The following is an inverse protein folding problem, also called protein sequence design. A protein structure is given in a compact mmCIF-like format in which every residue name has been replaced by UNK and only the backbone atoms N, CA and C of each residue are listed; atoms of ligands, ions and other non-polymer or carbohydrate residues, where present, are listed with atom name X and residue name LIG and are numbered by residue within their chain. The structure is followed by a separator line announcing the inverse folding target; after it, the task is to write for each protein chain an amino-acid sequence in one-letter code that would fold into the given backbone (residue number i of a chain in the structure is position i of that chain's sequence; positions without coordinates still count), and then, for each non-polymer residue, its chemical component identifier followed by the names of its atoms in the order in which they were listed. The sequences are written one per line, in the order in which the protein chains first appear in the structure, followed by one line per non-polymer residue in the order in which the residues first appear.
data_IF_498840791190
#
_entry.id   IF_498840791190
#
_cell.length_a   1.000
_cell.length_b   1.000
_cell.length_c   1.000
_cell.angle_alpha   90.00
_cell.angle_beta   90.00
_cell.angle_gamma   90.00
#
_symmetry.space_group_name_H-M   'P 1'
#
loop_
_entity.id
_entity.type
_entity.pdbx_description
1 polymer ?
#
# COMPACT_ATOMS: atom_id res chain seq x y z
N UNK A 1 18.08 6.71 -2.45
CA UNK A 1 19.36 6.29 -3.26
C UNK A 1 19.84 5.25 -1.85
N UNK A 2 19.89 4.12 -2.28
CA UNK A 2 21.01 3.08 -1.41
C UNK A 2 22.60 3.83 -1.60
N UNK A 3 23.07 3.56 0.00
CA UNK A 3 24.66 4.71 0.30
C UNK A 3 25.51 3.54 -0.67
N UNK A 4 24.74 2.14 -0.61
CA UNK A 4 25.91 1.05 -1.44
C UNK A 4 24.62 -0.19 -1.90
N UNK A 5 25.53 -0.85 -2.88
CA UNK A 5 24.35 -2.25 -3.42
C UNK A 5 23.78 -1.67 -4.18
N UNK A 6 22.92 -2.75 -5.03
CA UNK A 6 21.96 -2.67 -6.09
C UNK A 6 20.69 -3.00 -5.57
N UNK A 7 19.25 -2.46 -6.26
CA UNK A 7 18.06 -2.48 -6.22
C UNK A 7 17.62 -3.23 -7.30
N UNK A 8 17.53 -4.66 -7.84
CA UNK A 8 16.71 -5.45 -9.10
C UNK A 8 15.21 -5.20 -8.58
N UNK A 9 14.29 -4.74 -9.81
CA UNK A 9 13.12 -5.07 -9.97
C UNK A 9 12.55 -5.61 -11.37
N UNK A 10 12.20 -7.00 -11.10
CA UNK A 10 11.78 -7.92 -12.51
C UNK A 10 13.27 -7.55 -13.15
N UNK A 11 13.78 -8.16 -12.93
CA UNK A 11 15.75 -7.99 -13.53
C UNK A 11 16.37 -6.41 -13.93
N UNK A 12 15.74 -5.53 -13.85
CA UNK A 12 16.07 -4.23 -14.16
C UNK A 12 16.53 -3.77 -12.54
N UNK A 13 18.12 -2.99 -12.97
CA UNK A 13 18.70 -2.72 -12.14
C UNK A 13 18.01 -1.08 -11.99
N UNK A 14 16.95 -0.53 -10.80
CA UNK A 14 16.33 0.68 -10.22
C UNK A 14 17.16 1.52 -9.06
N UNK A 15 18.27 1.24 -9.05
CA UNK A 15 18.71 2.09 -8.15
C UNK A 15 19.13 4.23 -8.05
N UNK A 16 19.42 3.85 -9.08
CA UNK A 16 19.01 4.86 -9.87
C UNK A 16 18.09 5.82 -10.57
N UNK A 17 16.74 5.02 -10.57
CA UNK A 17 15.81 5.23 -11.17
C UNK A 17 15.73 6.13 -11.06
N UNK A 18 14.96 7.44 -11.49
CA UNK A 18 14.10 8.02 -10.68
C UNK A 18 12.05 7.82 -10.66
N UNK A 19 11.74 8.42 -9.81
CA UNK A 19 10.19 7.79 -9.39
C UNK A 19 9.40 7.42 -10.00
N UNK A 20 9.02 8.40 -10.87
CA UNK A 20 8.16 8.40 -12.08
C UNK A 20 8.45 7.10 -12.52
N UNK A 21 9.70 6.76 -13.83
CA UNK A 21 9.84 5.58 -13.85
C UNK A 21 10.17 4.09 -13.01
N UNK A 22 10.35 4.24 -12.10
CA UNK A 22 9.68 3.44 -11.06
C UNK A 22 8.53 2.62 -10.86
N UNK A 23 7.11 3.71 -11.20
CA UNK A 23 6.13 3.55 -11.24
C UNK A 23 5.63 3.11 -13.03
N UNK A 24 6.26 3.40 -13.36
CA UNK A 24 5.99 2.98 -14.67
C UNK A 24 6.20 1.41 -14.72
N UNK A 25 7.53 1.28 -14.33
CA UNK A 25 7.45 -0.60 -14.73
C UNK A 25 6.78 -1.13 -13.28
N UNK A 26 5.78 -0.33 -12.55
CA UNK A 26 4.68 -1.00 -11.80
C UNK A 26 5.16 -1.19 -10.31
N UNK A 27 5.97 -0.32 -10.11
CA UNK A 27 5.92 -0.40 -8.69
C UNK A 27 5.60 0.95 -7.95
N UNK A 28 4.63 0.62 -7.16
CA UNK A 28 3.88 1.55 -6.29
C UNK A 28 4.08 1.80 -5.02
N UNK A 29 3.92 2.52 -4.34
CA UNK A 29 4.40 2.92 -2.82
C UNK A 29 3.06 3.96 -2.26
N UNK A 30 2.38 3.36 -1.23
CA UNK A 30 1.48 4.16 -0.49
C UNK A 30 2.75 5.36 0.38
N UNK A 31 2.30 6.71 0.77
CA UNK A 31 3.32 7.42 1.53
C UNK A 31 2.70 7.13 2.99
N UNK A 32 3.52 7.46 3.90
CA UNK A 32 3.26 8.17 5.42
C UNK A 32 2.25 8.97 5.82
N UNK A 33 2.94 9.96 4.54
CA UNK A 33 2.35 11.66 4.81
C UNK A 33 1.17 11.39 3.74
N UNK A 34 -0.47 11.24 3.65
CA UNK A 34 -1.32 11.20 2.87
C UNK A 34 -1.19 12.33 1.52
N UNK A 35 -0.65 11.54 0.33
CA UNK A 35 -0.87 12.47 -0.85
C UNK A 35 -1.88 12.47 -1.61
N UNK A 36 -2.98 12.98 -1.13
CA UNK A 36 -4.84 12.82 -1.86
C UNK A 36 -5.06 14.47 -1.96
N UNK A 37 -5.96 14.89 -2.79
CA UNK A 37 -6.17 16.24 -2.80
C UNK A 37 -7.44 16.27 -2.27
N UNK A 38 -7.58 16.66 -1.26
CA UNK A 38 -8.45 17.19 0.08
C UNK A 38 -9.92 17.85 -0.59
N UNK A 39 -9.65 18.53 -1.59
CA UNK A 39 -10.88 20.00 -1.83
C UNK A 39 -11.46 18.45 -2.95
N UNK A 40 -10.66 17.18 -3.50
CA UNK A 40 -11.27 16.48 -5.04
C UNK A 40 -12.62 15.52 -3.95
N UNK A 41 -13.55 14.67 -4.72
CA UNK A 41 -13.87 13.83 -4.45
C UNK A 41 -13.22 12.59 -4.17
N UNK A 42 -13.69 11.29 -3.72
CA UNK A 42 -12.70 10.51 -3.32
C UNK A 42 -12.71 9.64 -5.14
N UNK A 43 -13.65 9.81 -5.83
CA UNK A 43 -13.44 9.40 -7.12
C UNK A 43 -12.90 10.14 -7.71
N UNK A 44 -12.76 11.17 -8.12
CA UNK A 44 -11.96 12.41 -8.87
C UNK A 44 -10.20 12.21 -8.39
N UNK A 45 -10.43 11.32 -7.03
CA UNK A 45 -8.70 11.28 -7.22
C UNK A 45 -8.39 10.12 -7.56
N UNK A 46 -9.32 9.30 -7.13
CA UNK A 46 -8.81 8.16 -7.82
C UNK A 46 -8.49 8.04 -9.34
N UNK A 47 -9.82 8.96 -9.88
CA UNK A 47 -9.74 8.94 -11.92
C UNK A 47 -8.36 9.53 -12.03
N UNK A 48 -7.96 10.84 -11.60
CA UNK A 48 -6.55 11.55 -11.28
C UNK A 48 -5.31 10.30 -11.97
N UNK A 49 -5.60 9.15 -11.07
CA UNK A 49 -4.58 8.30 -10.74
C UNK A 49 -4.81 7.40 -11.90
N UNK A 50 -6.02 7.04 -12.45
CA UNK A 50 -5.92 6.03 -13.67
C UNK A 50 -5.40 7.01 -14.65
N UNK A 51 -5.76 8.52 -14.63
CA UNK A 51 -5.61 9.09 -15.86
C UNK A 51 -3.90 9.12 -15.70
N UNK A 52 -3.68 9.36 -15.04
CA UNK A 52 -1.62 9.41 -15.16
C UNK A 52 -1.15 8.64 -15.71
N UNK A 53 -2.24 7.38 -15.68
CA UNK A 53 -1.11 5.66 -16.19
C UNK A 53 -1.94 5.69 -17.41
N UNK A 54 -2.94 6.05 -17.86
CA UNK A 54 -3.70 5.77 -18.95
C UNK A 54 -2.90 6.40 -20.07
N UNK A 55 -1.79 7.39 -20.15
CA UNK A 55 -1.14 8.54 -21.17
C UNK A 55 -2.12 9.60 -21.77
N UNK A 56 -3.22 9.59 -21.28
CA UNK A 56 -4.58 10.30 -21.75
C UNK A 56 -4.19 11.78 -20.94
N UNK A 57 -3.25 12.34 -20.55
CA UNK A 57 -2.54 13.73 -19.67
C UNK A 57 -2.83 14.74 -20.88
N UNK A 58 -3.10 14.34 -22.11
CA UNK A 58 -3.49 15.92 -23.34
C UNK A 58 -4.65 15.80 -23.76
N UNK A 59 -6.04 15.11 -23.24
CA UNK A 59 -7.19 15.91 -23.82
C UNK A 59 -8.03 17.15 -23.52
N UNK A 60 -7.58 17.88 -23.57
CA UNK A 60 -8.11 18.98 -23.42
C UNK A 60 -9.69 19.70 -23.74
N UNK A 61 -9.97 18.66 -24.90
CA UNK A 61 -11.56 19.22 -25.17
C UNK A 61 -12.41 18.11 -24.43
N UNK A 62 -12.10 17.58 -23.69
CA UNK A 62 -12.81 16.87 -23.05
C UNK A 62 -13.08 16.97 -21.69
N UNK A 63 -13.92 16.69 -20.52
CA UNK A 63 -14.35 17.20 -19.13
C UNK A 63 -13.63 16.04 -18.48
N UNK A 64 -12.98 15.17 -17.71
CA UNK A 64 -12.24 14.26 -17.09
C UNK A 64 -13.24 13.90 -16.21
N UNK A 65 -14.30 14.75 -15.85
CA UNK A 65 -15.70 14.26 -14.66
C UNK A 65 -16.43 13.80 -15.68
N UNK A 66 -16.91 13.44 -16.49
CA UNK A 66 -17.70 13.01 -17.90
C UNK A 66 -17.31 11.38 -18.44
N UNK A 67 -15.49 11.79 -18.44
CA UNK A 67 -15.09 10.52 -19.24
C UNK A 67 -15.32 9.37 -18.43
N UNK A 68 -16.28 8.52 -19.04
CA UNK A 68 -16.12 7.13 -18.32
C UNK A 68 -14.91 6.05 -18.44
N UNK A 69 -14.39 6.15 -19.36
CA UNK A 69 -12.93 6.06 -19.28
C UNK A 69 -12.27 5.99 -18.70
N UNK A 70 -12.09 6.88 -17.70
CA UNK A 70 -11.34 6.91 -16.76
C UNK A 70 -12.69 6.85 -15.26
N UNK A 71 -13.84 7.67 -14.98
CA UNK A 71 -14.79 7.18 -14.00
C UNK A 71 -14.72 5.55 -13.65
N UNK A 72 -15.01 4.97 -14.65
CA UNK A 72 -15.72 3.36 -14.29
C UNK A 72 -14.20 2.62 -13.94
N UNK A 73 -13.28 2.62 -14.23
CA UNK A 73 -12.17 2.07 -13.70
C UNK A 73 -11.85 2.72 -12.25
N UNK A 74 -11.76 3.89 -11.89
CA UNK A 74 -11.73 4.18 -10.80
C UNK A 74 -12.99 4.15 -9.50
N UNK A 75 -14.02 3.92 -10.54
CA UNK A 75 -14.98 3.72 -9.37
C UNK A 75 -14.81 1.83 -8.81
N UNK A 76 -14.16 1.32 -9.90
CA UNK A 76 -14.03 -0.33 -9.53
C UNK A 76 -12.58 -0.21 -8.57
N UNK A 77 -12.12 0.58 -8.59
CA UNK A 77 -10.90 0.68 -7.36
C UNK A 77 -11.47 1.04 -6.36
N UNK A 78 -12.27 2.14 -5.89
CA UNK A 78 -12.90 2.55 -4.66
C UNK A 78 -13.51 1.36 -3.98
N UNK A 79 -14.33 0.43 -5.24
CA UNK A 79 -15.05 -0.58 -4.66
C UNK A 79 -14.17 -1.91 -3.94
N UNK A 80 -12.89 -2.03 -4.60
CA UNK A 80 -11.91 -2.96 -4.02
C UNK A 80 -11.46 -2.75 -2.94
N UNK A 81 -11.71 -1.55 -2.29
CA UNK A 81 -11.19 -0.55 -1.13
C UNK A 81 -12.43 -0.54 -0.54
N UNK A 82 -13.32 -0.85 -0.64
CA UNK A 82 -14.38 -0.85 0.53
C UNK A 82 -15.18 0.78 0.42
N UNK A 83 -14.88 1.78 -0.69
CA UNK A 83 -15.40 3.12 -1.01
C UNK A 83 -16.49 3.72 -2.09
N UNK A 84 -17.05 2.49 -2.56
CA UNK A 84 -17.68 2.60 -3.37
C UNK A 84 -18.69 3.85 -3.10
N UNK A 85 -18.89 3.42 -1.47
CA UNK A 85 -20.88 4.46 -0.96
C UNK A 85 -19.93 5.78 -0.84
N UNK A 86 -18.61 5.86 -0.54
CA UNK A 86 -18.31 6.83 -0.35
C UNK A 86 -17.65 7.68 -1.55
N UNK A 87 -17.51 7.07 -2.52
CA UNK A 87 -16.86 8.03 -3.83
C UNK A 87 -16.74 9.77 -4.36
N UNK A 88 -18.43 9.86 -4.38
CA UNK A 88 -18.73 11.35 -4.22
C UNK A 88 -18.52 12.27 -3.21
N UNK A 89 -18.15 11.66 -1.59
CA UNK A 89 -17.52 12.36 -0.58
C UNK A 89 -15.86 12.96 -1.04
N UNK A 90 -16.09 14.14 -0.25
CA UNK A 90 -14.88 15.24 -0.81
C UNK A 90 -13.54 14.54 0.58
N UNK A 91 -12.79 14.40 -0.62
CA UNK A 91 -11.48 13.50 0.33
C UNK A 91 -11.48 14.14 1.87
N UNK A 92 -11.59 15.61 1.75
CA UNK A 92 -11.36 15.91 3.47
C UNK A 92 -12.58 15.97 4.16
N UNK A 93 -13.29 15.30 4.04
CA UNK A 93 -14.18 14.87 4.92
C UNK A 93 -14.42 13.14 5.33
N UNK A 94 -13.18 12.67 4.87
CA UNK A 94 -12.51 11.19 4.83
C UNK A 94 -12.79 11.15 6.40
N UNK A 95 -12.58 9.53 7.04
CA UNK A 95 -12.00 9.37 8.22
C UNK A 95 -10.04 9.31 7.76
N UNK A 96 -9.46 9.19 8.92
CA UNK A 96 -8.32 8.55 8.27
C UNK A 96 -7.95 7.02 7.85
N UNK A 97 -8.80 6.36 8.00
CA UNK A 97 -8.51 5.17 7.84
C UNK A 97 -9.39 4.81 6.48
N UNK A 98 -10.39 5.75 5.93
CA UNK A 98 -10.86 5.97 4.15
C UNK A 98 -9.92 6.95 3.85
N UNK A 99 -9.06 7.72 4.04
CA UNK A 99 -7.63 8.40 3.70
C UNK A 99 -6.53 6.89 3.07
N UNK A 100 -6.59 6.26 3.98
CA UNK A 100 -5.45 5.24 3.54
C UNK A 100 -6.14 4.26 2.35
N UNK A 101 -7.54 3.43 2.89
CA UNK A 101 -8.64 2.94 1.69
C UNK A 101 -8.21 3.85 0.33
N UNK A 102 -8.42 5.13 0.37
CA UNK A 102 -8.52 5.91 -0.68
C UNK A 102 -6.78 6.02 -1.44
N UNK A 103 -5.27 5.87 -0.77
CA UNK A 103 -4.25 6.12 -1.48
C UNK A 103 -4.05 4.59 -1.59
N UNK A 104 -4.46 3.26 -1.23
CA UNK A 104 -4.50 1.98 -1.64
C UNK A 104 -5.47 1.96 -2.92
N UNK A 105 -6.67 2.77 -3.10
CA UNK A 105 -6.99 2.87 -4.70
C UNK A 105 -6.66 3.26 -5.64
N UNK A 106 -5.81 4.66 -5.32
CA UNK A 106 -4.98 5.78 -5.68
C UNK A 106 -3.76 4.95 -6.61
N UNK A 107 -3.18 3.93 -5.68
CA UNK A 107 -1.76 3.23 -5.98
C UNK A 107 -2.82 1.45 -7.01
N UNK A 108 -3.68 1.27 -6.62
CA UNK A 108 -3.76 0.02 -7.48
C UNK A 108 -4.71 0.65 -9.12
N UNK A 109 -4.94 2.00 -8.65
CA UNK A 109 -5.11 2.80 -10.28
C UNK A 109 -4.04 2.46 -11.00
N UNK A 110 -2.59 2.47 -10.84
CA UNK A 110 -1.76 1.91 -11.58
C UNK A 110 -1.26 1.13 -12.19
N UNK A 111 -2.11 0.43 -11.73
CA UNK A 111 -2.10 -1.34 -11.85
C UNK A 111 -0.47 -1.73 -11.79
N UNK A 112 -0.11 -1.89 -10.12
CA UNK A 112 1.02 -2.23 -9.86
C UNK A 112 1.67 -3.66 -9.87
N UNK A 113 2.64 -3.86 -10.23
CA UNK A 113 3.29 -5.17 -9.98
C UNK A 113 3.21 -5.78 -8.80
N UNK A 114 3.65 -4.44 -8.12
CA UNK A 114 4.49 -4.66 -6.39
C UNK A 114 4.32 -3.23 -5.81
N UNK A 115 3.00 -3.77 -4.65
CA UNK A 115 2.88 -2.75 -3.91
C UNK A 115 3.39 -2.39 -2.35
N UNK A 116 4.48 -1.33 -2.36
CA UNK A 116 4.76 -1.14 -1.10
C UNK A 116 4.20 -0.44 0.15
N UNK A 117 3.72 -1.46 1.30
CA UNK A 117 3.03 -0.34 2.41
C UNK A 117 4.09 0.17 3.17
N UNK A 118 3.96 0.97 3.93
CA UNK A 118 4.84 1.41 5.24
C UNK A 118 3.41 1.72 6.45
N UNK A 119 3.37 0.74 7.25
CA UNK A 119 2.69 1.48 8.11
C UNK A 119 1.70 1.61 8.16
N UNK A 120 0.61 0.91 7.15
CA UNK A 120 -0.75 1.04 6.59
C UNK A 120 -1.56 1.12 7.84
N UNK A 121 -1.54 0.44 8.79
CA UNK A 121 -2.54 0.35 10.14
C UNK A 121 -2.02 1.83 11.28
N UNK A 122 -0.84 2.37 11.08
CA UNK A 122 -0.73 3.61 11.47
C UNK A 122 -1.47 4.22 11.86
N UNK A 123 -2.08 4.61 13.32
CA UNK A 123 -3.09 5.83 13.87
C UNK A 123 -4.93 5.14 13.39
N UNK A 124 -4.76 3.38 12.89
CA UNK A 124 -6.69 3.32 12.57
C UNK A 124 -6.91 2.68 13.79
N UNK A 125 -8.32 3.14 14.23
CA UNK A 125 -9.13 2.86 15.38
C UNK A 125 -8.83 0.56 15.09
N UNK A 126 -9.63 0.03 16.09
CA UNK A 126 -9.30 -1.68 15.69
C UNK A 126 -10.68 -1.61 14.34
N UNK A 127 -11.38 -1.30 14.66
CA UNK A 127 -12.30 -1.98 13.24
C UNK A 127 -11.87 -1.36 11.62
N UNK A 128 -11.23 -0.01 11.79
CA UNK A 128 -10.36 0.33 10.80
C UNK A 128 -9.34 -0.93 10.53
N UNK A 129 -8.37 -1.44 11.38
CA UNK A 129 -7.30 -2.45 11.17
C UNK A 129 -8.01 -3.43 10.70
N UNK A 130 -9.28 -4.18 10.60
CA UNK A 130 -9.71 -5.19 10.82
C UNK A 130 -10.00 -5.22 9.52
N UNK A 131 -10.81 -4.03 8.54
CA UNK A 131 -11.48 -3.65 7.41
C UNK A 131 -10.02 -3.68 6.67
N UNK A 132 -9.22 -3.01 7.03
CA UNK A 132 -7.60 -2.83 6.61
C UNK A 132 -7.20 -4.32 5.93
N UNK A 133 -7.02 -4.98 6.73
CA UNK A 133 -6.44 -6.75 6.99
C UNK A 133 -7.49 -7.58 5.48
N UNK A 134 -8.65 -7.30 5.84
CA UNK A 134 -9.66 -7.54 4.71
C UNK A 134 -9.09 -7.47 3.40
N UNK A 135 -8.93 -5.44 3.21
CA UNK A 135 -8.63 -5.29 1.57
C UNK A 135 -7.04 -5.97 1.38
N UNK A 136 -6.29 -5.95 2.37
CA UNK A 136 -4.91 -6.53 1.73
C UNK A 136 -5.24 -8.18 1.82
N UNK A 137 -5.47 -8.57 2.57
CA UNK A 137 -6.35 -10.57 2.07
C UNK A 137 -6.79 -10.63 1.02
N UNK A 138 -7.76 -9.74 0.36
CA UNK A 138 -8.20 -10.03 -0.85
C UNK A 138 -7.40 -9.47 -2.04
N UNK A 139 -6.47 -8.55 -1.99
CA UNK A 139 -5.27 -8.21 -3.10
C UNK A 139 -4.37 -8.80 -3.02
N UNK A 140 -4.00 -9.90 -2.26
CA UNK A 140 -3.08 -10.98 -1.86
C UNK A 140 -3.19 -12.00 -2.86
N UNK A 141 -2.34 -12.34 -3.69
CA UNK A 141 -2.26 -13.57 -5.00
C UNK A 141 -2.61 -12.75 -6.01
N UNK A 142 -3.57 -11.53 -6.03
CA UNK A 142 -3.58 -10.87 -7.27
C UNK A 142 -2.23 -9.53 -7.82
N UNK A 143 -1.30 -9.39 -7.04
CA UNK A 143 -0.55 -8.70 -6.92
C UNK A 143 0.93 -8.96 -5.74
N UNK A 144 2.19 -8.46 -6.17
CA UNK A 144 3.01 -8.47 -4.98
C UNK A 144 2.68 -7.87 -3.97
N UNK A 145 3.10 -7.87 -2.57
CA UNK A 145 2.85 -6.78 -1.34
C UNK A 145 3.88 -6.75 -0.42
N UNK A 146 5.13 -5.81 -0.32
CA UNK A 146 5.93 -5.84 0.35
C UNK A 146 5.12 -4.91 1.47
N UNK A 147 4.91 -5.50 3.03
CA UNK A 147 4.67 -4.60 4.14
C UNK A 147 5.47 -4.86 4.95
N UNK A 148 5.96 -3.26 5.48
CA UNK A 148 6.70 -3.24 6.63
C UNK A 148 5.44 -2.83 8.30
N UNK A 149 5.71 -3.88 8.99
CA UNK A 149 4.43 -3.75 9.70
C UNK A 149 5.34 -3.85 11.30
N UNK A 150 5.28 -3.22 12.36
CA UNK A 150 5.50 -3.68 13.62
C UNK A 150 4.57 -4.67 14.65
N UNK A 151 3.09 -4.34 14.02
CA UNK A 151 2.25 -5.39 14.52
C UNK A 151 2.34 -6.57 13.89
N UNK A 152 2.57 -7.57 15.10
CA UNK A 152 2.81 -9.23 14.77
C UNK A 152 1.72 -10.36 14.33
N UNK A 153 0.30 -9.98 15.06
CA UNK A 153 -0.98 -10.15 14.86
C UNK A 153 -1.44 -10.01 13.32
N UNK A 154 -1.26 -9.03 12.59
CA UNK A 154 -1.23 -8.42 11.29
C UNK A 154 -0.18 -9.15 10.18
N UNK A 155 1.16 -9.17 10.88
CA UNK A 155 2.36 -9.62 10.26
C UNK A 155 1.67 -11.10 9.52
N UNK A 156 1.84 -11.89 10.68
CA UNK A 156 1.58 -12.82 10.84
C UNK A 156 0.35 -13.86 10.02
N UNK A 157 -1.13 -13.11 10.02
CA UNK A 157 -1.85 -12.95 8.87
C UNK A 157 -1.99 -12.77 8.02
N UNK A 158 -1.24 -11.40 7.36
CA UNK A 158 -1.31 -11.44 5.78
C UNK A 158 0.09 -11.88 4.96
N UNK A 159 1.32 -12.29 5.44
CA UNK A 159 2.66 -12.41 5.14
C UNK A 159 2.68 -14.12 4.82
N UNK A 160 3.37 -14.21 3.26
CA UNK A 160 3.65 -15.51 3.16
C UNK A 160 4.99 -15.99 3.24
N UNK A 161 5.91 -14.53 3.86
CA UNK A 161 6.93 -14.62 3.89
C UNK A 161 7.46 -13.50 4.70
N UNK A 162 8.38 -13.85 6.18
CA UNK A 162 8.88 -12.61 6.30
C UNK A 162 10.08 -12.59 7.18
N UNK A 163 10.49 -11.28 7.08
CA UNK A 163 12.05 -10.81 7.09
C UNK A 163 12.35 -9.64 7.96
N UNK A 164 12.49 -10.07 9.34
CA UNK A 164 12.71 -9.48 10.73
C UNK A 164 14.03 -8.75 10.50
N UNK A 165 14.00 -7.60 11.03
CA UNK A 165 14.87 -6.79 11.33
C UNK A 165 15.55 -6.10 12.37
N UNK A 166 16.09 -6.62 12.80
CA UNK A 166 16.97 -5.97 14.42
C UNK A 166 18.02 -4.44 14.06
N UNK A 167 18.42 -3.56 14.58
CA UNK A 167 18.98 -2.59 14.39
C UNK A 167 19.52 -2.49 13.12
N UNK A 168 18.41 -2.34 11.71
CA UNK A 168 19.26 -2.74 10.24
C UNK A 168 19.57 -3.72 9.66
N UNK A 169 19.76 -4.97 10.95
CA UNK A 169 20.12 -5.99 10.25
C UNK A 169 18.62 -7.09 9.84
N UNK A 170 18.93 -7.88 8.95
CA UNK A 170 17.95 -8.98 8.65
C UNK A 170 18.39 -10.44 9.87
N UNK A 171 17.81 -10.50 10.48
CA UNK A 171 18.45 -11.48 11.31
C UNK A 171 17.71 -12.95 11.07
N UNK A 172 16.38 -13.31 10.70
CA UNK A 172 15.93 -14.23 10.03
C UNK A 172 15.14 -14.06 8.55
N UNK A 173 14.75 -14.82 7.57
CA UNK A 173 13.64 -14.89 6.56
C UNK A 173 13.23 -16.32 6.83
N UNK A 174 11.90 -16.58 7.06
CA UNK A 174 11.50 -17.61 6.50
C UNK A 174 9.85 -17.59 6.59
N UNK A 175 8.99 -18.52 6.41
CA UNK A 175 7.53 -18.97 6.31
C UNK A 175 7.05 -17.98 7.95
N UNK A 176 5.85 -17.68 8.16
CA UNK A 176 5.41 -17.28 9.45
C UNK A 176 5.36 -18.02 10.54
N UNK A 177 5.50 -19.60 10.84
CA UNK A 177 5.19 -20.92 11.40
C UNK A 177 6.74 -20.91 11.90
N UNK A 178 7.68 -20.97 10.63
CA UNK A 178 9.21 -21.05 11.34
C UNK A 178 9.82 -19.92 12.00
N UNK A 179 9.34 -18.38 11.55
CA UNK A 179 9.64 -17.37 12.18
C UNK A 179 8.71 -17.48 14.23
N UNK A 180 7.94 -17.83 13.95
CA UNK A 180 7.36 -17.92 15.20
C UNK A 180 7.90 -18.70 16.38
N UNK A 181 8.65 -19.77 15.33
CA UNK A 181 9.64 -21.14 16.65
C UNK A 181 11.00 -20.25 16.57
N UNK A 182 11.39 -19.63 16.00
CA UNK A 182 13.03 -18.85 15.91
C UNK A 182 12.95 -18.40 17.05
N UNK A 183 14.24 -19.07 18.13
CA UNK A 183 14.72 -18.34 19.35
C UNK A 183 14.93 -17.17 19.31
N UNK A 184 16.29 -16.85 17.94
CA UNK A 184 16.42 -15.28 17.96
C UNK A 184 15.35 -13.92 17.66
N UNK A 185 14.28 -14.74 16.88
CA UNK A 185 13.34 -13.53 17.03
C UNK A 185 12.24 -13.75 18.35
N UNK A 186 12.31 -14.58 19.13
CA UNK A 186 11.76 -14.54 20.57
C UNK A 186 12.83 -13.39 21.22
N UNK A 187 13.84 -13.78 21.46
CA UNK A 187 14.86 -13.39 22.11
C UNK A 187 14.43 -11.59 22.01
N UNK A 188 14.66 -11.21 20.16
CA UNK A 188 14.44 -9.75 19.94
C UNK A 188 13.38 -8.94 20.23
N UNK A 189 11.99 -9.64 19.93
CA UNK A 189 10.76 -9.06 20.05
C UNK A 189 9.32 -9.71 21.43
N UNK A 190 9.90 -10.86 21.17
CA UNK A 190 9.07 -11.54 22.62
C UNK A 190 9.01 -11.51 23.64
N UNK A 191 10.93 -11.91 23.81
CA UNK A 191 11.68 -11.46 25.60
C UNK A 191 11.26 -10.02 26.06
N UNK A 192 10.73 -9.18 25.77
CA UNK A 192 10.36 -8.05 26.81
C UNK A 192 8.85 -8.06 27.21
N UNK A 193 8.19 -8.67 27.01
CA UNK A 193 6.96 -8.46 27.46
C UNK A 193 7.01 -9.62 28.82
N UNK A 194 7.98 -10.11 29.11
CA UNK A 194 7.68 -10.78 30.66
C UNK A 194 8.91 -10.26 31.49
N UNK A 195 9.01 -8.73 31.29
CA UNK A 195 9.48 -8.17 32.43
C UNK A 195 9.14 -7.47 33.65
N UNK A 196 7.71 -7.14 33.34
CA UNK A 196 6.83 -6.70 34.35
C UNK A 196 5.86 -7.53 34.63
N UNK A 197 6.34 -8.29 35.61
CA UNK A 197 5.41 -9.02 36.42
C UNK A 197 6.16 -8.53 38.21
#
# INVERSE_FOLDING_TARGET
KPDSGTVLFDGINISGMDVHLRSALGLARSFQITNIFLDLTAHDNVALAVQAHSGHSFKFWKDARKDNDLRQPALGYLQQVGLENRAEVVAGQLSHGEHRQLEIAMALATRPKLLLLDEPMAGMGPKESIAMVEILQELKGKLTILLIEHDMDVVFTLADKITVLVNGRGIATDSPEAIRKNPEVKAAYLGEENTDA
#
